data_IF_181177773939
#
_entry.id   IF_181177773939
#
_cell.length_a   1.000
_cell.length_b   1.000
_cell.length_c   1.000
_cell.angle_alpha   90.00
_cell.angle_beta   90.00
_cell.angle_gamma   90.00
#
_symmetry.space_group_name_H-M   'P 1'
#
loop_
_entity.id
_entity.type
_entity.pdbx_description
1 polymer ?
#
# COMPACT_ATOMS: atom_id res chain seq x y z
N UNK A 1 -4.82 -13.19 -3.34
CA UNK A 1 -5.57 -12.76 -2.06
C UNK A 1 -6.45 -11.63 -2.50
N UNK A 2 -8.06 -12.09 -2.78
CA UNK A 2 -9.19 -10.89 -2.95
C UNK A 2 -8.95 -9.62 -2.12
N UNK A 3 -8.97 -8.67 -2.68
CA UNK A 3 -9.11 -7.23 -2.49
C UNK A 3 -10.26 -6.65 -1.90
N UNK A 4 -11.21 -7.39 -2.82
CA UNK A 4 -12.85 -6.55 -2.97
C UNK A 4 -13.55 -7.44 -2.14
N UNK A 5 -13.13 -8.66 -1.44
CA UNK A 5 -14.25 -9.93 -0.37
C UNK A 5 -13.25 -10.25 0.77
N UNK A 6 -12.38 -9.41 0.97
CA UNK A 6 -11.74 -9.57 2.60
C UNK A 6 -11.68 -7.95 3.05
N UNK A 7 -12.73 -8.58 4.35
CA UNK A 7 -12.91 -7.42 5.31
C UNK A 7 -11.35 -7.53 5.69
N UNK A 8 -10.71 -6.01 6.12
CA UNK A 8 -9.72 -5.45 6.05
C UNK A 8 -9.94 -4.65 7.79
N UNK A 9 -9.17 -4.78 8.79
CA UNK A 9 -9.16 -3.77 10.18
C UNK A 9 -8.37 -2.58 9.84
N UNK A 10 -8.74 -1.76 10.88
CA UNK A 10 -8.39 -0.47 10.92
C UNK A 10 -7.14 -0.77 11.78
N UNK A 11 -5.89 -0.33 11.63
CA UNK A 11 -4.63 -0.62 12.84
C UNK A 11 -4.81 0.28 13.36
N UNK A 12 -4.02 0.63 14.50
CA UNK A 12 -4.15 1.59 15.56
C UNK A 12 -2.86 2.80 15.00
N UNK A 13 -2.30 2.63 14.25
CA UNK A 13 -1.17 3.53 13.76
C UNK A 13 -1.67 3.80 12.43
N UNK A 14 -3.11 4.84 12.98
CA UNK A 14 -3.69 5.70 11.39
C UNK A 14 -4.11 7.07 11.77
N UNK A 15 -3.67 7.65 10.99
CA UNK A 15 -3.87 9.32 11.04
C UNK A 15 -4.40 9.94 9.99
N UNK A 16 -4.51 11.54 10.05
CA UNK A 16 -4.44 12.04 9.03
C UNK A 16 -3.88 12.11 7.36
N UNK A 17 -2.69 11.45 7.51
CA UNK A 17 -1.56 10.97 6.32
C UNK A 17 -2.03 9.82 5.83
N UNK A 18 -2.71 8.73 6.75
CA UNK A 18 -3.44 7.93 6.24
C UNK A 18 -3.72 6.48 6.75
N UNK A 19 -5.15 5.72 6.95
CA UNK A 19 -5.78 4.55 7.14
C UNK A 19 -4.79 3.19 6.86
N UNK A 20 -3.76 2.54 7.88
CA UNK A 20 -3.24 1.57 8.42
C UNK A 20 -4.40 0.46 7.98
N UNK A 21 -4.24 -0.54 7.10
CA UNK A 21 -5.12 -2.00 6.98
C UNK A 21 -4.20 -2.86 7.73
N UNK A 22 -5.07 -3.88 8.55
CA UNK A 22 -4.59 -5.13 8.94
C UNK A 22 -5.48 -6.30 8.21
N UNK A 23 -4.98 -7.38 7.47
CA UNK A 23 -5.52 -8.47 6.83
C UNK A 23 -4.29 -8.89 6.35
N UNK A 24 -4.93 -9.97 5.12
CA UNK A 24 -4.46 -11.20 4.41
C UNK A 24 -3.06 -10.39 3.79
N UNK A 25 -2.03 -10.84 3.73
CA UNK A 25 -0.80 -10.54 2.86
C UNK A 25 -1.41 -11.25 1.09
N UNK A 26 -0.77 -10.22 0.32
CA UNK A 26 -0.91 -9.80 -1.14
C UNK A 26 -0.33 -11.16 -1.12
N UNK A 27 -0.36 -11.83 -2.73
CA UNK A 27 0.04 -13.17 -3.35
C UNK A 27 1.17 -12.68 -4.56
N UNK A 28 1.88 -11.55 -4.11
CA UNK A 28 2.47 -11.00 -5.22
C UNK A 28 3.10 -11.83 -6.50
N UNK A 29 3.20 -11.19 -7.84
CA UNK A 29 3.42 -12.13 -8.95
C UNK A 29 4.76 -12.16 -9.30
N UNK A 30 5.35 -11.27 -8.72
CA UNK A 30 6.88 -11.08 -9.06
C UNK A 30 8.02 -11.50 -7.79
N UNK A 31 9.12 -11.53 -8.09
CA UNK A 31 9.92 -12.18 -7.29
C UNK A 31 10.15 -10.67 -5.96
N UNK A 32 10.91 -9.55 -7.00
CA UNK A 32 11.04 -8.03 -6.62
C UNK A 32 10.91 -7.24 -6.99
N UNK A 33 11.30 -5.84 -6.78
CA UNK A 33 10.99 -4.58 -7.58
C UNK A 33 12.07 -4.45 -8.17
N UNK A 34 13.05 -5.25 -8.61
CA UNK A 34 14.11 -4.86 -9.21
C UNK A 34 14.83 -3.46 -8.77
N UNK A 35 14.77 -2.45 -9.66
CA UNK A 35 15.52 -1.34 -9.22
C UNK A 35 15.21 -0.12 -8.68
N UNK A 36 13.38 -0.79 -8.16
CA UNK A 36 12.47 0.07 -8.02
C UNK A 36 13.17 -0.16 -6.04
N UNK A 37 13.55 -1.54 -5.76
CA UNK A 37 13.53 -2.39 -4.55
C UNK A 37 13.15 -3.63 -4.14
N UNK A 38 13.82 -4.12 -2.83
CA UNK A 38 14.08 -5.60 -3.27
C UNK A 38 12.95 -5.98 -2.74
N UNK A 39 11.85 -5.30 -2.46
CA UNK A 39 10.14 -6.33 -1.88
C UNK A 39 9.20 -5.77 -3.43
N UNK A 40 8.51 -6.87 -3.64
CA UNK A 40 7.98 -7.19 -4.85
C UNK A 40 6.23 -5.67 -5.10
N UNK A 41 6.17 -5.28 -3.74
CA UNK A 41 5.58 -3.83 -4.07
C UNK A 41 6.00 -2.94 -4.52
N UNK A 42 7.26 -2.81 -4.53
CA UNK A 42 8.10 -2.07 -5.07
C UNK A 42 7.85 -1.74 -6.18
N UNK A 43 7.66 -0.48 -6.82
CA UNK A 43 8.31 0.27 -8.63
C UNK A 43 8.61 1.71 -8.51
N UNK A 44 8.88 2.03 -9.11
CA UNK A 44 9.45 3.14 -9.56
C UNK A 44 8.84 4.62 -9.03
N UNK A 45 9.58 5.53 -8.41
CA UNK A 45 8.39 6.54 -8.11
C UNK A 45 7.98 6.71 -9.05
N UNK A 46 6.11 7.19 -8.72
CA UNK A 46 5.31 7.59 -9.24
C UNK A 46 4.43 8.53 -8.25
N UNK A 47 3.03 9.08 -9.00
CA UNK A 47 2.15 9.94 -8.51
C UNK A 47 1.26 9.31 -7.74
N UNK A 48 0.42 9.73 -6.98
CA UNK A 48 -0.69 8.84 -6.29
C UNK A 48 -2.10 9.63 -6.05
N UNK A 49 -2.90 9.08 -6.41
CA UNK A 49 -4.32 9.69 -6.28
C UNK A 49 -4.84 9.53 -5.10
N UNK A 50 -5.43 10.36 -5.01
CA UNK A 50 -6.42 11.25 -3.42
C UNK A 50 -6.96 9.58 -3.04
N UNK A 51 -7.50 9.12 -1.87
CA UNK A 51 -7.71 7.98 -2.14
C UNK A 51 -7.48 6.36 -2.05
N UNK A 52 -6.21 6.79 -2.85
CA UNK A 52 -5.50 5.27 -3.44
C UNK A 52 -5.17 4.63 -2.44
N UNK A 53 -5.55 3.12 -2.18
CA UNK A 53 -4.62 2.10 -1.66
C UNK A 53 -3.69 1.68 -1.73
N UNK A 54 -2.48 2.25 -1.12
CA UNK A 54 -0.90 2.18 -1.70
C UNK A 54 -0.53 1.16 -0.73
N UNK A 55 0.05 -0.26 -1.13
CA UNK A 55 1.03 -1.39 -0.30
C UNK A 55 2.21 -1.06 -0.09
N UNK A 56 2.45 -0.49 0.93
CA UNK A 56 3.52 0.15 1.38
C UNK A 56 4.40 -1.85 2.31
N UNK A 57 4.62 -2.40 0.95
CA UNK A 57 5.25 -4.15 1.54
C UNK A 57 3.83 -4.78 1.26
N UNK A 58 3.12 -5.35 2.51
CA UNK A 58 2.40 -6.61 2.54
C UNK A 58 1.23 -6.18 3.32
N UNK A 59 1.68 -4.96 3.78
CA UNK A 59 0.37 -4.00 4.57
C UNK A 59 -0.30 -3.28 3.43
N UNK A 60 -1.38 -2.59 3.33
CA UNK A 60 -1.99 -1.44 2.76
C UNK A 60 -1.97 -0.43 3.64
N UNK A 61 -2.06 0.79 3.21
CA UNK A 61 -2.35 2.57 3.83
C UNK A 61 -3.70 2.81 2.54
N UNK A 62 -4.72 3.50 2.78
CA UNK A 62 -5.40 4.59 2.40
C UNK A 62 -4.81 5.97 2.41
N UNK A 63 -4.51 6.03 1.47
CA UNK A 63 -3.96 7.81 1.22
C UNK A 63 -5.11 8.63 1.22
N UNK A 64 -4.74 9.86 2.49
CA UNK A 64 -5.86 10.57 2.88
C UNK A 64 -5.01 12.10 2.51
N UNK A 65 -6.32 12.98 2.66
CA UNK A 65 -5.84 14.27 2.41
C UNK A 65 -3.99 14.92 2.34
N UNK A 66 -4.16 14.38 3.58
CA UNK A 66 -2.86 15.08 4.21
C UNK A 66 -1.51 13.74 4.01
N UNK A 67 -1.61 12.62 2.90
CA UNK A 67 -1.08 11.84 2.38
C UNK A 67 0.13 12.02 1.45
N UNK A 68 0.85 11.11 1.46
CA UNK A 68 2.08 11.31 0.51
C UNK A 68 1.32 11.76 -1.24
N UNK A 69 1.68 12.28 -2.27
CA UNK A 69 1.02 13.09 -3.36
C UNK A 69 2.25 11.55 -4.21
N UNK A 70 3.34 11.38 -3.94
CA UNK A 70 4.27 10.58 -4.79
C UNK A 70 5.17 8.93 -4.08
N UNK A 71 5.44 7.62 -4.45
CA UNK A 71 6.23 7.32 -3.76
C UNK A 71 6.34 5.65 -4.56
N UNK A 72 6.82 4.75 -4.32
CA UNK A 72 8.14 3.61 -4.66
C UNK A 72 6.73 2.63 -4.59
N UNK A 73 5.66 2.87 -4.20
CA UNK A 73 4.34 1.91 -4.04
C UNK A 73 3.57 1.76 -4.62
#
# INVERSE_FOLDING_TARGET
>A
MDLLNTKWKVHFSSNRMGIRLIGPRPKWKRLDGGEGGSHPSNIHDCGHALGSINFTGDMPIILTVEGLTQGGF
#
